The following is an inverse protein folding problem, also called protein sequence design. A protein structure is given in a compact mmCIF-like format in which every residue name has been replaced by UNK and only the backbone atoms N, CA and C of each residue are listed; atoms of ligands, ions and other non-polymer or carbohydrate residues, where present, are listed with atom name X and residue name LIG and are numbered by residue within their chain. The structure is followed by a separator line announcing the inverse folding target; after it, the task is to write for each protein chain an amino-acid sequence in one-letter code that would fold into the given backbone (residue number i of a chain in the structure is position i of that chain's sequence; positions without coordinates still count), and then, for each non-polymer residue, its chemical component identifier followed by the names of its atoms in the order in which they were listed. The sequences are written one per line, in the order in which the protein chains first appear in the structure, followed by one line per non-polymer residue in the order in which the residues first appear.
data_IF_497734989200
#
_entry.id   IF_497734989200
#
_cell.length_a   1.000
_cell.length_b   1.000
_cell.length_c   1.000
_cell.angle_alpha   90.00
_cell.angle_beta   90.00
_cell.angle_gamma   90.00
#
_symmetry.space_group_name_H-M   'P 1'
#
loop_
_entity.id
_entity.type
_entity.pdbx_description
1 polymer ?
#
# COMPACT_ATOMS: atom_id res chain seq x y z
N UNK A 1 8.63 -26.72 2.32
CA UNK A 1 8.71 -26.55 1.24
C UNK A 1 7.55 -25.97 0.58
N UNK A 2 6.17 -26.67 0.91
CA UNK A 2 5.10 -26.45 0.19
C UNK A 2 4.30 -25.22 0.73
N UNK A 3 4.75 -25.24 2.30
CA UNK A 3 4.47 -24.56 3.26
C UNK A 3 4.71 -23.53 3.10
N UNK A 4 5.89 -23.15 2.74
CA UNK A 4 6.88 -22.29 2.42
C UNK A 4 6.41 -21.30 1.18
N UNK A 5 5.95 -22.25 0.20
CA UNK A 5 5.40 -21.70 -1.32
C UNK A 5 4.17 -21.06 -0.93
N UNK A 6 3.43 -21.92 -0.05
CA UNK A 6 2.22 -21.29 -0.11
C UNK A 6 2.32 -19.84 0.45
N UNK A 7 2.74 -19.66 1.44
CA UNK A 7 3.59 -19.10 2.60
C UNK A 7 3.72 -17.32 1.65
N UNK A 8 4.89 -17.51 0.51
CA UNK A 8 5.37 -16.60 -0.51
C UNK A 8 4.57 -15.72 -0.66
N UNK A 9 3.50 -16.00 -1.34
CA UNK A 9 2.60 -15.25 -2.42
C UNK A 9 2.31 -14.07 -1.33
N UNK A 10 1.67 -14.07 -0.31
CA UNK A 10 1.52 -13.15 0.88
C UNK A 10 2.83 -12.65 1.22
N UNK A 11 3.81 -13.47 1.73
CA UNK A 11 5.05 -12.11 1.69
C UNK A 11 5.71 -11.46 0.55
N UNK A 12 5.73 -11.80 -0.58
CA UNK A 12 5.54 -11.75 -2.10
C UNK A 12 4.70 -10.04 -1.84
N UNK A 13 3.73 -10.01 -1.92
CA UNK A 13 2.85 -8.72 -1.81
C UNK A 13 3.43 -7.99 -0.46
N UNK A 14 3.25 -8.29 0.45
CA UNK A 14 3.50 -7.42 1.68
C UNK A 14 5.16 -6.93 1.68
N UNK A 15 5.82 -7.51 0.72
CA UNK A 15 7.24 -6.64 0.34
C UNK A 15 7.19 -5.56 -0.63
N UNK A 16 6.25 -5.91 -1.53
CA UNK A 16 5.83 -4.81 -2.55
C UNK A 16 5.35 -3.94 -1.67
N UNK A 17 4.49 -4.11 -0.94
CA UNK A 17 3.94 -3.13 -0.50
C UNK A 17 5.11 -1.97 0.29
N UNK A 18 5.57 -2.35 0.93
CA UNK A 18 6.55 -1.86 2.16
C UNK A 18 7.69 -1.26 1.05
N UNK A 19 7.69 -2.08 0.10
CA UNK A 19 8.93 -1.08 -0.66
C UNK A 19 8.42 0.13 -1.28
N UNK A 20 7.20 -0.30 -2.01
CA UNK A 20 6.43 1.02 -2.44
C UNK A 20 6.15 2.65 -1.85
N UNK A 21 6.05 1.68 0.08
CA UNK A 21 5.99 2.80 0.78
C UNK A 21 7.13 3.36 0.98
N UNK A 22 8.55 2.46 1.19
CA UNK A 22 9.51 3.41 1.30
C UNK A 22 9.75 4.18 0.46
N UNK A 23 9.58 3.76 -0.74
CA UNK A 23 10.11 4.91 -2.15
C UNK A 23 9.35 6.38 -2.50
N UNK A 24 7.89 6.37 -1.69
CA UNK A 24 7.72 7.39 -1.62
C UNK A 24 7.97 8.14 -0.34
N UNK A 25 8.63 7.77 0.52
CA UNK A 25 9.22 8.20 1.65
C UNK A 25 9.09 9.68 2.34
N UNK A 26 7.60 10.18 2.36
CA UNK A 26 7.27 10.92 2.67
C UNK A 26 5.94 10.53 3.80
N UNK A 27 6.28 10.67 5.06
CA UNK A 27 5.01 10.69 5.56
C UNK A 27 3.24 11.28 5.65
N UNK A 28 3.23 12.10 4.65
CA UNK A 28 2.16 13.23 4.68
C UNK A 28 2.03 12.47 3.25
N UNK A 29 2.85 11.49 2.48
CA UNK A 29 2.32 10.97 1.01
C UNK A 29 1.82 10.06 1.16
N UNK A 30 1.40 9.30 2.47
CA UNK A 30 0.94 7.91 2.45
C UNK A 30 -0.57 7.83 3.69
N UNK A 31 -1.17 7.70 2.78
CA UNK A 31 -2.55 7.22 3.42
C UNK A 31 -3.78 6.11 3.10
N UNK A 32 -4.59 5.60 3.84
CA UNK A 32 -5.37 4.72 3.32
C UNK A 32 -6.85 5.83 2.85
N UNK A 33 -7.52 5.43 1.49
CA UNK A 33 -8.39 5.74 1.30
C UNK A 33 -8.70 5.00 0.32
N UNK A 34 -9.68 5.31 -0.77
CA UNK A 34 -10.65 4.57 -1.51
C UNK A 34 -10.06 5.36 -3.24
N UNK A 35 -10.43 4.19 -3.51
CA UNK A 35 -9.91 4.38 -5.15
C UNK A 35 -11.39 3.45 -6.16
N UNK A 36 -11.95 4.20 -6.94
CA UNK A 36 -13.49 3.32 -7.36
C UNK A 36 -14.22 2.49 -6.21
N UNK A 37 -14.24 3.44 -5.49
CA UNK A 37 -15.45 2.74 -4.60
C UNK A 37 -14.49 1.54 -3.78
N UNK A 38 -12.88 0.94 -4.07
CA UNK A 38 -12.30 -0.04 -3.44
C UNK A 38 -11.50 0.96 -2.23
N UNK A 39 -11.27 -0.34 -1.20
CA UNK A 39 -10.21 0.15 -0.53
C UNK A 39 -8.73 0.57 -0.92
N UNK A 40 -8.34 1.15 -0.44
CA UNK A 40 -6.58 1.32 -1.20
C UNK A 40 -5.75 2.25 -0.61
N UNK A 41 -4.83 1.45 -0.76
CA UNK A 41 -3.73 2.39 -0.41
C UNK A 41 -2.90 3.87 -1.20
N UNK A 42 -2.90 4.78 -0.44
CA UNK A 42 -2.45 5.88 -1.70
C UNK A 42 -1.03 6.70 -1.18
N UNK A 43 -0.63 6.76 -2.55
CA UNK A 43 0.92 6.80 -2.17
C UNK A 43 1.32 8.11 -3.23
N UNK A 44 1.34 9.50 -2.53
CA UNK A 44 0.92 11.03 -3.44
C UNK A 44 2.53 11.22 -3.79
N UNK A 45 3.08 11.58 -5.03
CA UNK A 45 4.11 12.63 -5.50
C UNK A 45 3.92 13.30 -6.38
N UNK A 46 4.71 14.32 -5.94
CA UNK A 46 4.92 15.88 -7.28
C UNK A 46 6.15 15.29 -8.33
N UNK A 47 5.60 15.52 -9.67
CA UNK A 47 6.77 15.12 -10.54
C UNK A 47 6.42 16.51 -11.11
N UNK A 48 7.52 17.66 -11.11
CA UNK A 48 7.67 18.48 -12.24
C UNK A 48 6.55 19.59 -11.28
N UNK A 49 5.30 20.01 -11.91
CA UNK A 49 4.64 20.54 -11.12
C UNK A 49 3.23 19.86 -11.37
N UNK A 50 2.87 18.48 -11.62
CA UNK A 50 1.93 18.00 -11.40
C UNK A 50 1.99 16.65 -10.32
N UNK A 51 0.97 16.66 -9.92
CA UNK A 51 0.63 15.44 -8.55
C UNK A 51 -0.04 14.43 -9.50
N UNK A 52 0.72 13.06 -9.15
CA UNK A 52 0.56 11.80 -8.93
C UNK A 52 0.13 10.87 -7.92
N UNK A 53 -0.62 10.25 -7.65
CA UNK A 53 -0.94 8.83 -6.77
C UNK A 53 -0.91 7.49 -7.21
N UNK A 54 -0.24 6.88 -6.78
CA UNK A 54 0.30 5.37 -6.74
C UNK A 54 -0.96 4.95 -5.98
N UNK A 55 -1.89 4.08 -6.06
CA UNK A 55 -3.14 3.36 -5.76
C UNK A 55 -2.85 1.76 -5.78
N UNK A 56 -2.88 1.61 -4.57
CA UNK A 56 -2.12 -0.10 -4.63
C UNK A 56 -4.05 -0.70 -3.85
N UNK A 57 -4.47 -1.94 -4.39
CA UNK A 57 -5.80 -2.30 -4.42
C UNK A 57 -6.32 -3.61 -4.69
N UNK A 58 -7.03 -4.11 -3.88
CA UNK A 58 -7.60 -5.97 -4.25
C UNK A 58 -8.49 -5.47 -5.31
N UNK A 59 -8.72 -5.86 -6.78
CA UNK A 59 -9.65 -6.08 -7.77
C UNK A 59 -9.89 -7.64 -7.78
N UNK A 60 -11.18 -8.23 -8.05
CA UNK A 60 -11.07 -9.23 -8.57
C UNK A 60 -10.15 -10.35 -8.47
N UNK A 61 -9.74 -10.46 -6.71
CA UNK A 61 -8.92 -11.29 -6.25
C UNK A 61 -7.01 -11.14 -7.09
N UNK A 62 -7.05 -10.06 -7.84
CA UNK A 62 -5.93 -9.22 -8.24
C UNK A 62 -5.12 -8.18 -7.20
N UNK A 63 -3.86 -8.25 -6.79
CA UNK A 63 -3.49 -6.75 -6.14
C UNK A 63 -3.30 -6.17 -7.65
N UNK A 64 -3.44 -4.96 -7.35
CA UNK A 64 -2.98 -3.96 -8.60
C UNK A 64 -2.39 -2.93 -8.14
N UNK A 65 -1.72 -2.17 -8.74
CA UNK A 65 -1.23 -1.20 -9.00
C UNK A 65 -1.36 0.13 -10.05
N UNK A 66 -2.12 1.31 -9.41
CA UNK A 66 -2.29 2.56 -10.96
C UNK A 66 -1.54 3.66 -10.54
N UNK A 67 -0.53 4.10 -11.43
CA UNK A 67 -0.20 5.59 -11.34
C UNK A 67 -0.79 6.38 -12.04
N UNK A 68 -1.09 7.16 -11.90
CA UNK A 68 -1.97 8.39 -11.98
C UNK A 68 -1.74 9.73 -12.25
N UNK A 69 -2.11 10.25 -12.95
CA UNK A 69 -2.01 11.90 -12.27
C UNK A 69 -3.97 12.40 -11.52
N UNK A 70 -3.29 12.89 -10.85
CA UNK A 70 -4.19 13.41 -9.42
C UNK A 70 -5.94 13.76 -10.48
N UNK A 71 -6.23 14.33 -11.48
CA UNK A 71 -6.78 15.11 -12.45
C UNK A 71 -7.11 14.12 -13.51
N UNK A 72 -6.78 13.08 -13.52
CA UNK A 72 -7.16 11.98 -14.60
C UNK A 72 -8.01 11.36 -13.68
N UNK A 73 -9.10 10.72 -14.44
CA UNK A 73 -10.11 9.74 -13.81
C UNK A 73 -9.71 8.01 -14.69
N UNK A 74 -9.91 7.27 -13.67
CA UNK A 74 -9.90 5.88 -14.34
C UNK A 74 -10.51 4.43 -13.09
N UNK A 75 -11.01 3.08 -13.66
CA UNK A 75 -11.08 2.23 -13.43
C UNK A 75 -10.48 1.45 -12.44
N UNK A 76 -11.02 0.78 -11.31
CA UNK A 76 -10.33 -0.25 -10.89
C UNK A 76 -9.98 -1.01 -11.90
N UNK A 77 -10.23 -1.42 -12.88
CA UNK A 77 -9.76 -2.61 -13.51
C UNK A 77 -8.33 -2.08 -14.66
N UNK A 78 -7.99 -1.09 -14.37
CA UNK A 78 -7.07 0.15 -15.67
C UNK A 78 -5.83 -0.82 -14.50
N UNK A 79 -5.95 -0.90 -13.47
CA UNK A 79 -4.58 -0.95 -12.88
C UNK A 79 -4.05 -2.67 -13.64
N UNK A 80 -2.47 -1.96 -13.32
CA UNK A 80 -1.40 -3.58 -13.27
C UNK A 80 -1.45 -4.64 -12.24
N UNK A 81 -1.72 -5.64 -13.01
CA UNK A 81 -1.48 -6.64 -11.80
C UNK A 81 -0.09 -7.33 -11.00
N UNK A 82 -0.47 -6.91 -10.15
CA UNK A 82 1.01 -7.52 -9.66
C UNK A 82 1.03 -8.40 -9.34
N UNK A 83 -0.07 -9.61 -8.43
CA UNK A 83 0.22 -10.79 -8.07
C UNK A 83 -1.39 -10.87 -7.76
N UNK A 84 -2.14 -12.11 -7.76
CA UNK A 84 -3.33 -13.07 -7.40
C UNK A 84 -2.75 -13.29 -5.82
N UNK A 85 -4.12 -12.67 -5.24
CA UNK A 85 -4.28 -13.18 -3.81
C UNK A 85 -5.72 -13.36 -3.69
N UNK A 86 -6.19 -13.74 -2.05
CA UNK A 86 -7.77 -13.91 -2.40
C UNK A 86 -7.96 -12.86 -1.30
N UNK A 87 -7.53 -12.02 -0.58
CA UNK A 87 -7.92 -10.90 0.18
C UNK A 87 -6.37 -10.27 0.58
N UNK A 88 -6.63 -8.74 0.68
CA UNK A 88 -6.29 -7.15 1.50
C UNK A 88 -6.66 -6.66 1.92
N UNK A 89 -6.12 -6.34 3.12
CA UNK A 89 -6.67 -5.62 4.28
C UNK A 89 -5.48 -4.33 4.61
N UNK A 90 -6.52 -3.59 4.92
CA UNK A 90 -5.25 -2.57 5.65
C UNK A 90 -5.47 -1.46 6.79
N UNK A 91 -4.98 -1.35 7.52
CA UNK A 91 -5.23 -0.24 8.69
C UNK A 91 -4.72 0.91 9.18
N UNK A 92 -4.72 1.61 9.48
CA UNK A 92 -3.81 2.80 9.98
C UNK A 92 -3.85 2.54 11.86
N UNK A 93 -2.83 2.24 12.23
CA UNK A 93 -2.41 1.81 13.88
C UNK A 93 -2.70 3.25 14.86
N UNK A 94 -1.61 4.22 14.06
CA UNK A 94 -2.02 5.55 14.47
C UNK A 94 -1.15 6.21 13.48
N UNK A 95 -1.07 7.69 13.56
CA UNK A 95 -0.25 8.27 12.66
C UNK A 95 0.69 8.17 11.94
N UNK A 96 1.08 7.20 10.44
CA UNK A 96 2.37 7.07 10.26
C UNK A 96 2.51 5.93 10.62
N UNK A 97 1.35 4.97 11.03
CA UNK A 97 1.98 3.45 11.28
C UNK A 97 0.70 2.35 10.80
N UNK A 98 1.24 2.09 9.72
CA UNK A 98 0.02 0.93 8.95
C UNK A 98 0.05 -0.81 9.09
N UNK A 99 -1.11 -1.20 9.13
CA UNK A 99 -0.91 -2.27 8.95
C UNK A 99 -1.58 -3.04 7.91
N UNK A 100 -0.95 -4.14 7.27
CA UNK A 100 -1.17 -4.78 5.97
C UNK A 100 -1.17 -6.37 6.25
N UNK A 101 -2.38 -6.57 5.91
CA UNK A 101 -2.44 -8.13 5.71
C UNK A 101 -2.96 -8.97 4.19
N UNK A 102 -2.28 -9.84 4.29
CA UNK A 102 -2.74 -10.55 2.61
C UNK A 102 -2.43 -12.01 2.77
N UNK A 103 -3.91 -12.48 2.45
CA UNK A 103 -4.69 -13.64 2.63
C UNK A 103 -4.34 -14.40 0.81
N UNK A 104 -3.52 -15.59 1.19
CA UNK A 104 -3.39 -15.95 -0.33
C UNK A 104 -4.78 -16.49 -0.34
N UNK A 105 -4.51 -17.68 -1.69
CA UNK A 105 -5.40 -18.50 -2.23
C UNK A 105 -6.07 -19.72 -0.99
N UNK A 106 -5.01 -19.83 -0.64
CA UNK A 106 -5.37 -21.00 0.12
C UNK A 106 -5.98 -20.99 1.59
N UNK A 107 -6.17 -19.54 1.55
CA UNK A 107 -6.68 -18.84 3.12
C UNK A 107 -5.28 -18.90 4.12
N UNK A 108 -4.42 -18.41 3.70
CA UNK A 108 -3.43 -18.43 4.46
C UNK A 108 -2.97 -16.69 4.88
N UNK A 109 -3.22 -15.94 5.77
CA UNK A 109 -2.88 -14.78 6.39
C UNK A 109 -1.73 -14.52 6.61
N UNK A 110 -0.58 -13.47 6.34
CA UNK A 110 0.96 -12.80 6.94
C UNK A 110 0.08 -11.58 6.78
N UNK A 111 0.47 -10.83 7.94
CA UNK A 111 0.33 -9.50 8.22
C UNK A 111 2.06 -8.49 8.44
N UNK A 112 2.39 -7.20 8.29
CA UNK A 112 3.65 -6.74 8.68
C UNK A 112 2.75 -5.07 8.84
N UNK A 113 3.35 -4.54 9.41
CA UNK A 113 3.71 -3.18 10.14
C UNK A 113 4.63 -2.50 9.43
N UNK A 114 4.50 -1.36 9.05
CA UNK A 114 5.04 -0.43 8.60
C UNK A 114 5.07 0.93 8.88
N UNK A 115 5.81 1.71 8.95
CA UNK A 115 6.09 2.85 9.83
C UNK A 115 6.66 3.67 9.04
N UNK A 116 5.81 4.65 8.15
CA UNK A 116 6.10 5.79 7.36
C UNK A 116 6.76 7.13 8.13
N UNK A 117 7.86 7.65 7.74
CA UNK A 117 8.32 9.04 8.67
C UNK A 117 7.80 9.91 7.76
N UNK A 118 6.89 11.02 9.37
CA UNK A 118 6.70 11.68 9.06
C UNK A 118 6.69 12.76 9.11
N UNK A 119 7.18 14.11 8.30
CA UNK A 119 8.16 14.84 8.31
C UNK A 119 8.18 15.69 9.13
N UNK A 120 7.10 16.23 10.39
CA UNK A 120 6.86 16.86 11.37
C UNK A 120 6.91 16.15 12.65
N UNK A 121 6.23 14.74 12.15
CA UNK A 121 6.52 14.19 13.64
C UNK A 121 7.64 14.09 13.89
N UNK A 122 8.65 13.61 13.16
CA UNK A 122 9.77 13.33 13.46
C UNK A 122 10.43 14.30 14.17
N UNK A 123 10.01 15.43 13.98
CA UNK A 123 11.04 16.63 14.45
C UNK A 123 10.60 16.62 16.18
N UNK A 124 9.23 16.28 16.21
CA UNK A 124 8.87 16.62 17.53
C UNK A 124 9.51 15.55 18.76
N UNK A 125 9.64 14.61 18.40
CA UNK A 125 9.75 13.84 18.45
C UNK A 125 10.96 13.28 19.23
N UNK A 126 11.25 13.91 18.57
CA UNK A 126 12.54 14.30 18.81
C UNK A 126 13.25 15.04 20.08
N UNK A 127 12.08 15.27 19.84
CA UNK A 127 12.56 15.79 21.55
C UNK A 127 12.27 15.26 22.00
N UNK A 128 11.51 15.22 21.77
CA UNK A 128 11.47 14.40 22.98
C UNK A 128 12.04 13.92 23.42
N UNK A 129 12.40 14.04 23.46
CA UNK A 129 13.32 13.45 23.69
C UNK A 129 13.77 13.22 23.72
#
# INVERSE_FOLDING_TARGET
AVETAKNDVSRTALSYISEKIHQGDSGDAVHLGTFDGLDALAIQQTVGDDSYTTYIYLYEKELKELFIKDDVQARASAGKTILSISDFSMEELKNGLFSFTCTDENGESVSTIVAVRGTATSKNEVNTQ
#
